data_IF_722448883086
#
_entry.id   IF_722448883086
#
_cell.length_a   1.000
_cell.length_b   1.000
_cell.length_c   1.000
_cell.angle_alpha   90.00
_cell.angle_beta   90.00
_cell.angle_gamma   90.00
#
_symmetry.space_group_name_H-M   'P 1'
#
loop_
_entity.id
_entity.type
_entity.pdbx_description
1 polymer ?
#
# COMPACT_ATOMS: atom_id res chain seq x y z
N UNK A 1 -2.63 9.68 -12.18
CA UNK A 1 -1.51 7.95 -11.54
C UNK A 1 -0.55 8.78 -10.56
N UNK A 2 -0.08 8.19 -9.47
CA UNK A 2 1.25 8.58 -8.81
C UNK A 2 1.69 6.63 -9.06
N UNK A 3 2.23 5.91 -9.45
CA UNK A 3 2.74 4.93 -9.67
C UNK A 3 4.26 5.12 -8.37
N UNK A 4 3.89 4.86 -7.37
CA UNK A 4 4.78 4.43 -6.18
C UNK A 4 5.63 3.01 -6.36
N UNK A 5 4.41 2.11 -6.57
CA UNK A 5 5.66 0.43 -7.43
C UNK A 5 5.56 0.26 -8.27
N UNK A 6 6.32 -0.95 -8.79
CA UNK A 6 6.14 -1.17 -9.92
C UNK A 6 4.95 -1.99 -10.31
N UNK A 7 4.21 -1.92 -11.26
CA UNK A 7 2.71 -2.60 -11.50
C UNK A 7 3.11 -4.03 -12.13
N UNK A 8 3.76 -4.36 -12.72
CA UNK A 8 4.64 -5.98 -12.62
C UNK A 8 4.97 -6.64 -11.54
N UNK A 9 5.13 -6.21 -10.65
CA UNK A 9 6.40 -6.52 -9.94
C UNK A 9 5.29 -6.72 -8.39
N UNK A 10 5.37 -7.93 -7.78
CA UNK A 10 4.94 -8.56 -6.61
C UNK A 10 6.20 -8.53 -5.50
N UNK A 11 5.23 -8.02 -4.36
CA UNK A 11 6.38 -7.36 -3.51
C UNK A 11 5.74 -8.20 -1.97
N UNK A 12 6.77 -9.38 -1.46
CA UNK A 12 6.63 -9.99 -0.67
C UNK A 12 7.44 -9.28 0.99
N UNK A 13 5.92 -9.83 1.94
CA UNK A 13 5.88 -8.83 3.27
C UNK A 13 7.42 -9.25 3.92
N UNK A 14 8.16 -8.27 3.86
CA UNK A 14 9.77 -8.18 4.22
C UNK A 14 10.38 -6.95 3.25
N UNK A 15 9.90 -7.22 1.58
CA UNK A 15 10.89 -6.51 0.75
C UNK A 15 11.00 -4.54 1.27
N UNK A 16 11.80 -4.16 1.56
CA UNK A 16 12.35 -2.92 1.53
C UNK A 16 11.82 -1.99 0.91
N UNK A 17 11.14 -2.17 -0.16
CA UNK A 17 9.78 -0.87 -1.02
C UNK A 17 8.83 -1.09 0.09
N UNK A 18 8.37 -1.96 0.48
CA UNK A 18 7.02 -1.99 1.30
C UNK A 18 7.11 -1.47 2.42
N UNK A 19 8.73 -0.75 2.96
CA UNK A 19 8.62 0.21 4.12
C UNK A 19 8.09 1.68 3.53
N UNK A 20 7.68 2.16 2.76
CA UNK A 20 7.42 3.13 2.19
C UNK A 20 6.47 3.26 2.72
N UNK A 21 5.21 1.94 2.64
CA UNK A 21 3.81 2.10 3.46
C UNK A 21 3.65 1.93 4.57
N UNK A 22 4.53 1.12 5.17
CA UNK A 22 4.93 1.24 6.57
C UNK A 22 5.77 -0.39 6.65
N UNK A 23 5.69 -0.23 8.10
CA UNK A 23 6.96 -1.19 8.94
C UNK A 23 6.29 -2.91 8.64
N UNK A 24 6.50 -4.08 8.30
CA UNK A 24 6.07 -5.31 8.69
C UNK A 24 4.85 -5.17 9.79
N UNK A 25 5.17 -4.82 10.51
CA UNK A 25 4.19 -4.63 12.15
C UNK A 25 3.20 -4.15 11.98
N UNK A 26 3.04 -2.73 11.08
CA UNK A 26 2.07 -1.89 10.56
C UNK A 26 1.15 -2.53 9.80
N UNK A 27 1.62 -3.12 8.72
CA UNK A 27 1.24 -4.01 7.41
C UNK A 27 0.54 -4.85 8.06
N UNK A 28 0.91 -5.93 9.45
CA UNK A 28 -0.04 -6.74 10.32
C UNK A 28 -0.95 -6.04 10.90
N UNK A 29 -0.82 -5.27 11.92
CA UNK A 29 -1.65 -4.49 12.43
C UNK A 29 -3.69 -4.34 11.36
N UNK A 30 -2.45 -3.78 10.57
CA UNK A 30 -3.70 -3.28 9.17
C UNK A 30 -4.11 -4.91 8.50
N UNK A 31 -3.87 -5.67 8.26
CA UNK A 31 -4.17 -6.98 8.30
C UNK A 31 -5.29 -7.45 9.32
N UNK A 32 -5.27 -7.21 10.82
CA UNK A 32 -5.91 -8.09 11.80
C UNK A 32 -6.92 -6.60 11.60
N UNK A 33 -7.03 -5.42 11.95
CA UNK A 33 -7.84 -4.61 11.32
C UNK A 33 -8.98 -4.20 10.03
N UNK A 34 -8.55 -5.32 9.20
CA UNK A 34 -9.31 -5.28 7.94
C UNK A 34 -9.04 -4.08 6.99
N UNK A 35 -7.70 -3.01 7.33
CA UNK A 35 -7.43 -1.73 6.39
C UNK A 35 -6.49 -2.03 5.73
N UNK A 36 -6.05 -1.32 4.50
CA UNK A 36 -4.75 -1.39 3.88
C UNK A 36 -5.10 -1.87 2.59
N UNK A 37 -3.64 -1.98 1.72
CA UNK A 37 -3.96 -2.61 0.21
C UNK A 37 -4.35 -4.31 -0.06
N UNK A 38 -4.78 -4.26 -0.99
CA UNK A 38 -5.00 -5.81 -1.18
C UNK A 38 -3.70 -6.77 -1.35
N UNK A 39 -4.15 -7.43 -0.67
CA UNK A 39 -2.95 -8.95 -0.73
C UNK A 39 -3.23 -10.11 -0.91
N UNK A 40 -2.42 -11.03 -1.60
CA UNK A 40 -2.73 -12.72 -1.80
C UNK A 40 -2.30 -12.99 -0.94
N UNK A 41 -3.01 -14.41 -0.52
CA UNK A 41 -2.57 -15.36 0.66
C UNK A 41 -1.74 -16.56 0.05
N UNK A 42 -0.66 -16.74 -0.50
CA UNK A 42 -0.26 -18.19 -0.76
C UNK A 42 0.27 -18.76 -0.29
N UNK A 43 -0.87 -19.83 0.69
CA UNK A 43 -0.49 -20.45 1.59
C UNK A 43 0.23 -19.89 3.10
N UNK A 44 1.84 -19.58 3.54
CA UNK A 44 2.43 -19.05 4.86
C UNK A 44 2.56 -17.68 3.77
N UNK A 45 2.65 -17.33 2.62
CA UNK A 45 3.00 -15.98 2.07
C UNK A 45 2.03 -15.19 1.84
N UNK A 46 3.04 -13.64 2.38
CA UNK A 46 1.45 -12.45 2.42
C UNK A 46 2.40 -11.72 1.13
N UNK A 47 1.41 -11.44 -0.05
CA UNK A 47 1.99 -11.02 -1.37
C UNK A 47 1.13 -9.54 -1.66
N UNK A 48 1.74 -8.64 -2.13
CA UNK A 48 1.07 -7.44 -2.67
C UNK A 48 1.63 -7.29 -4.06
N UNK A 49 0.39 -6.98 -4.88
CA UNK A 49 0.88 -6.66 -6.24
C UNK A 49 1.36 -4.82 -6.32
N UNK A 50 1.92 -4.88 -7.36
CA UNK A 50 2.20 -3.52 -7.23
C UNK A 50 0.98 -2.38 -7.67
N UNK A 51 0.55 -3.40 -9.11
CA UNK A 51 -1.14 -2.61 -9.15
C UNK A 51 -1.36 -2.72 -7.85
N UNK A 52 -1.88 -2.80 -6.94
CA UNK A 52 -2.95 -2.94 -5.71
C UNK A 52 -2.63 -2.17 -4.91
N UNK A 53 -1.19 -1.82 -4.75
CA UNK A 53 -0.61 -0.81 -3.54
C UNK A 53 -0.69 0.26 -4.51
N UNK A 54 -0.55 0.90 -5.69
CA UNK A 54 -0.62 1.81 -6.51
C UNK A 54 -2.33 2.44 -6.33
N UNK A 55 -3.09 1.24 -6.92
CA UNK A 55 -4.21 1.73 -6.46
C UNK A 55 -5.06 2.22 -5.27
N UNK A 56 -4.61 1.56 -3.90
CA UNK A 56 -5.25 1.66 -2.64
C UNK A 56 -4.21 3.15 -2.53
N UNK A 57 -2.75 3.15 -2.54
CA UNK A 57 -2.04 4.41 -2.32
C UNK A 57 -2.70 6.14 -2.97
N UNK A 58 -3.71 5.58 -4.28
CA UNK A 58 -4.75 6.39 -5.16
C UNK A 58 -5.90 6.56 -4.29
N UNK A 59 -6.18 5.74 -4.38
CA UNK A 59 -7.41 5.79 -3.38
C UNK A 59 -7.30 6.63 -1.76
N UNK A 60 -6.40 6.44 -1.43
CA UNK A 60 -5.44 7.30 0.32
C UNK A 60 -5.16 8.44 -0.15
N UNK A 61 -5.31 9.05 -1.31
CA UNK A 61 -4.46 10.39 -1.68
C UNK A 61 -5.39 11.83 -1.32
N UNK A 62 -4.84 12.29 0.10
CA UNK A 62 -5.97 13.30 0.12
C UNK A 62 -5.28 14.70 -0.69
N UNK A 63 -6.38 15.07 -1.62
CA UNK A 63 -6.03 16.53 -1.75
C UNK A 63 -5.88 17.68 -0.60
N UNK A 64 -5.01 18.15 -0.24
CA UNK A 64 -5.00 19.59 0.51
C UNK A 64 -5.77 20.48 -0.60
N UNK A 65 -7.13 20.75 -0.10
CA UNK A 65 -7.49 22.04 -0.55
C UNK A 65 -6.69 23.45 0.23
N UNK A 66 -5.93 23.88 -0.50
CA UNK A 66 -5.67 24.77 0.36
C UNK A 66 -6.54 25.99 -0.08
N UNK A 67 -7.10 26.66 0.85
CA UNK A 67 -8.37 27.71 1.43
C UNK A 67 -7.31 28.71 0.97
N UNK A 68 -8.01 29.21 -0.58
CA UNK A 68 -6.90 30.71 -1.23
C UNK A 68 -7.85 31.22 0.34
N UNK A 69 -6.48 31.88 0.48
CA UNK A 69 -6.93 33.57 1.46
C UNK A 69 -7.45 34.70 0.91
N UNK A 70 -8.78 34.95 1.22
CA UNK A 70 -9.23 36.22 0.52
C UNK A 70 -9.01 37.46 1.46
#
# INVERSE_FOLDING_TARGET
MVNLFDNTRNYLLGDPELNLIGTREKLGQWRCRGVGPAYFTLGRKIIYSGVDLNAWANAQRVQADTPEAA
#
